data_IF_308137618144
#
_entry.id   IF_308137618144
#
_cell.length_a   1.000
_cell.length_b   1.000
_cell.length_c   1.000
_cell.angle_alpha   90.00
_cell.angle_beta   90.00
_cell.angle_gamma   90.00
#
_symmetry.space_group_name_H-M   'P 1'
#
loop_
_entity.id
_entity.type
_entity.pdbx_description
1 polymer ?
#
# COMPACT_ATOMS: atom_id res chain seq x y z
N UNK A 1 -70.15 -26.93 -21.49
CA UNK A 1 -68.60 -27.79 -21.49
C UNK A 1 -67.63 -27.06 -22.99
N UNK A 2 -66.09 -26.81 -21.90
CA UNK A 2 -65.57 -27.44 -21.36
C UNK A 2 -64.61 -26.21 -20.71
N UNK A 3 -64.26 -25.48 -19.25
CA UNK A 3 -63.74 -23.89 -19.39
C UNK A 3 -61.69 -25.05 -19.54
N UNK A 4 -61.32 -24.54 -20.73
CA UNK A 4 -59.77 -24.44 -20.52
C UNK A 4 -58.88 -23.59 -19.67
N UNK A 5 -58.62 -24.18 -18.50
CA UNK A 5 -57.17 -23.88 -18.00
C UNK A 5 -55.91 -23.86 -18.29
N UNK A 6 -55.41 -23.60 -18.51
CA UNK A 6 -54.26 -23.06 -19.03
C UNK A 6 -53.59 -23.60 -17.62
N UNK A 7 -52.04 -24.48 -16.90
CA UNK A 7 -51.36 -23.92 -16.09
C UNK A 7 -50.23 -23.11 -15.72
N UNK A 8 -50.25 -22.17 -14.79
CA UNK A 8 -49.10 -21.04 -14.69
C UNK A 8 -48.36 -22.33 -14.42
N UNK A 9 -47.24 -22.25 -14.99
CA UNK A 9 -45.85 -22.91 -14.68
C UNK A 9 -45.29 -21.78 -13.58
N UNK A 10 -45.48 -21.39 -12.44
CA UNK A 10 -44.29 -20.77 -12.06
C UNK A 10 -42.85 -21.22 -11.83
N UNK A 11 -42.11 -20.59 -12.35
CA UNK A 11 -40.57 -20.62 -12.56
C UNK A 11 -40.70 -20.28 -11.00
N UNK A 12 -40.27 -20.92 -9.60
CA UNK A 12 -39.19 -20.48 -8.81
C UNK A 12 -38.20 -20.18 -9.38
N UNK A 13 -37.56 -19.21 -9.48
CA UNK A 13 -36.50 -18.66 -9.72
C UNK A 13 -36.23 -18.84 -7.84
N UNK A 14 -35.40 -19.90 -7.41
CA UNK A 14 -34.41 -20.13 -5.97
C UNK A 14 -33.28 -19.49 -6.98
N UNK A 15 -33.41 -18.26 -6.06
CA UNK A 15 -31.84 -16.90 -5.90
C UNK A 15 -30.98 -18.06 -4.79
N UNK A 16 -30.30 -18.42 -6.52
CA UNK A 16 -28.88 -18.92 -6.03
C UNK A 16 -28.22 -17.63 -5.39
N UNK A 17 -27.89 -18.17 -3.82
CA UNK A 17 -27.14 -17.10 -3.48
C UNK A 17 -25.61 -17.41 -3.53
N UNK A 18 -25.12 -16.50 -4.51
CA UNK A 18 -23.96 -16.41 -5.12
C UNK A 18 -22.91 -16.41 -2.95
N UNK A 19 -22.70 -17.36 -3.16
CA UNK A 19 -21.36 -17.17 -1.57
C UNK A 19 -20.87 -16.16 -2.05
N UNK A 20 -21.20 -14.58 -1.11
CA UNK A 20 -20.52 -13.26 -1.43
C UNK A 20 -18.97 -13.89 -1.01
N UNK A 21 -18.24 -13.72 -2.15
CA UNK A 21 -16.76 -13.97 -1.61
C UNK A 21 -16.70 -13.15 -0.39
N UNK A 22 -16.35 -13.08 0.84
CA UNK A 22 -15.69 -11.81 1.52
C UNK A 22 -14.48 -11.10 0.90
N UNK A 23 -14.50 -9.92 0.56
CA UNK A 23 -13.54 -9.37 -0.07
C UNK A 23 -12.82 -8.80 1.07
N UNK A 24 -10.97 -9.37 1.34
CA UNK A 24 -10.43 -9.29 2.23
C UNK A 24 -10.20 -7.32 1.85
N UNK A 25 -10.09 -7.03 3.33
CA UNK A 25 -10.59 -5.28 3.50
C UNK A 25 -8.90 -4.79 3.98
N UNK A 26 -8.20 -3.95 3.56
CA UNK A 26 -7.35 -3.54 3.46
C UNK A 26 -7.03 -1.64 4.33
N UNK A 27 -6.92 -1.65 5.13
CA UNK A 27 -6.76 0.50 5.67
C UNK A 27 -4.90 0.55 5.72
N UNK A 28 -5.11 1.45 4.93
CA UNK A 28 -3.45 1.94 4.44
C UNK A 28 -3.32 3.44 4.88
N UNK A 29 -2.61 3.83 5.98
CA UNK A 29 -2.83 5.26 6.33
C UNK A 29 -1.34 5.80 5.93
N UNK A 30 -0.78 6.63 4.87
CA UNK A 30 0.08 7.10 4.58
C UNK A 30 0.21 8.26 5.15
N UNK A 31 1.57 8.65 5.34
CA UNK A 31 2.35 9.90 5.79
C UNK A 31 2.14 11.13 4.88
N UNK A 32 2.30 10.82 3.28
CA UNK A 32 2.16 12.14 2.37
C UNK A 32 0.59 11.73 2.02
N UNK A 33 0.43 12.76 1.63
CA UNK A 33 -1.21 12.98 0.86
C UNK A 33 -1.54 12.52 -0.51
N UNK A 34 -0.59 12.16 -1.48
CA UNK A 34 -0.68 12.48 -2.73
C UNK A 34 -0.04 11.07 -3.21
N UNK A 35 1.21 11.10 -3.13
CA UNK A 35 2.18 9.93 -3.72
C UNK A 35 1.91 8.07 -3.15
N UNK A 36 1.74 8.39 -2.03
CA UNK A 36 1.69 6.98 -1.49
C UNK A 36 0.33 6.37 -1.65
N UNK A 37 -0.90 7.00 -1.46
CA UNK A 37 -2.22 6.82 -1.18
C UNK A 37 -2.75 6.52 -2.77
N UNK A 38 -2.15 7.38 -3.85
CA UNK A 38 -2.40 7.04 -4.86
C UNK A 38 -1.82 6.12 -5.72
N UNK A 39 -1.03 5.65 -5.26
CA UNK A 39 -0.12 4.57 -5.54
C UNK A 39 -0.48 3.22 -5.34
N UNK A 40 -1.19 2.90 -3.64
CA UNK A 40 -2.25 2.01 -3.53
C UNK A 40 -3.26 2.09 -3.85
N UNK A 41 -4.06 2.85 -4.53
CA UNK A 41 -5.44 3.18 -4.90
C UNK A 41 -5.44 2.39 -6.65
N UNK A 42 -3.78 2.33 -7.28
CA UNK A 42 -4.11 2.19 -8.08
C UNK A 42 -4.06 0.76 -8.63
N UNK A 43 -4.13 -0.17 -7.48
CA UNK A 43 -3.81 -1.90 -7.76
C UNK A 43 -5.59 -1.64 -7.96
N UNK A 44 -5.48 -2.62 -9.30
CA UNK A 44 -6.95 -3.49 -9.43
C UNK A 44 -7.09 -4.81 -8.66
N UNK A 45 -7.47 -4.77 -7.58
CA UNK A 45 -7.85 -6.05 -6.40
C UNK A 45 -9.06 -6.76 -7.47
N UNK A 46 -9.58 -8.08 -7.48
CA UNK A 46 -10.85 -8.65 -7.60
C UNK A 46 -11.35 -9.35 -6.69
N UNK A 47 -10.46 -9.59 -5.69
CA UNK A 47 -10.76 -10.09 -4.31
C UNK A 47 -10.81 -9.50 -3.09
N UNK A 48 -10.61 -8.22 -3.12
CA UNK A 48 -9.90 -7.49 -2.25
C UNK A 48 -10.30 -5.93 -2.31
N UNK A 49 -10.55 -4.82 -1.29
CA UNK A 49 -10.80 -3.58 -1.09
C UNK A 49 -9.50 -2.85 -0.51
N UNK A 50 -8.66 -1.82 -1.13
CA UNK A 50 -7.86 -0.77 -0.36
C UNK A 50 -8.70 0.40 -0.13
N UNK A 51 -8.34 1.05 1.23
CA UNK A 51 -9.13 2.36 1.71
C UNK A 51 -7.43 2.50 1.66
N UNK A 52 -6.57 3.55 0.76
CA UNK A 52 -5.90 4.22 1.01
C UNK A 52 -5.69 5.39 1.60
N UNK A 53 -5.77 5.96 2.62
CA UNK A 53 -5.78 7.42 2.93
C UNK A 53 -4.09 8.02 3.47
N UNK A 54 -4.31 9.30 2.74
CA UNK A 54 -2.99 10.23 2.90
C UNK A 54 -3.39 11.18 4.08
N UNK A 55 -2.59 11.75 5.07
CA UNK A 55 -2.31 12.43 6.20
C UNK A 55 -1.57 13.94 6.19
N UNK A 56 -0.91 14.01 5.55
CA UNK A 56 0.20 14.78 6.08
C UNK A 56 0.62 15.07 7.11
N UNK A 57 0.99 13.76 7.70
CA UNK A 57 1.08 13.14 9.38
C UNK A 57 2.73 12.73 9.29
N UNK A 58 3.26 12.89 10.31
CA UNK A 58 4.49 12.39 10.34
C UNK A 58 4.64 11.06 11.67
N UNK A 59 5.20 10.00 11.66
CA UNK A 59 5.71 8.88 12.18
C UNK A 59 5.08 9.01 13.50
N UNK A 60 5.04 9.12 14.67
CA UNK A 60 4.15 9.07 15.68
C UNK A 60 2.87 9.73 15.72
N UNK A 61 2.49 10.49 15.68
CA UNK A 61 1.39 11.07 15.13
C UNK A 61 0.50 10.81 13.83
N UNK A 62 1.04 10.39 12.74
CA UNK A 62 0.56 9.28 11.89
C UNK A 62 0.01 7.82 12.56
N UNK A 63 1.01 7.40 13.20
CA UNK A 63 0.23 6.15 13.93
C UNK A 63 -0.61 6.07 14.90
N UNK A 64 -0.76 7.39 15.73
CA UNK A 64 -1.84 7.46 16.63
C UNK A 64 -3.24 7.76 15.95
N UNK A 65 -2.99 8.52 15.05
CA UNK A 65 -4.49 8.85 13.79
C UNK A 65 -4.54 7.47 12.97
N UNK A 66 -3.63 6.54 12.62
CA UNK A 66 -4.01 5.70 11.76
C UNK A 66 -4.91 4.60 12.93
N UNK A 67 -4.63 4.46 14.27
CA UNK A 67 -5.51 4.10 15.19
C UNK A 67 -6.66 4.21 15.61
N UNK A 68 -6.69 5.62 15.53
CA UNK A 68 -7.68 6.32 15.61
C UNK A 68 -9.12 5.92 14.82
N UNK A 69 -8.64 6.06 13.67
CA UNK A 69 -9.12 5.89 12.18
C UNK A 69 -9.62 4.61 12.02
N UNK A 70 -8.84 3.78 12.28
CA UNK A 70 -9.32 2.24 12.33
C UNK A 70 -10.50 2.34 13.82
N UNK A 71 -10.65 2.60 14.81
CA UNK A 71 -11.45 2.16 15.90
C UNK A 71 -12.46 3.27 16.30
N UNK A 72 -12.64 4.42 15.26
CA UNK A 72 -13.61 4.89 14.20
C UNK A 72 -14.40 4.35 13.37
N UNK A 73 -13.98 3.71 12.84
CA UNK A 73 -14.69 2.76 11.17
C UNK A 73 -14.99 1.29 12.18
N UNK A 74 -14.32 1.08 13.26
CA UNK A 74 -14.83 -0.55 14.13
C UNK A 74 -16.25 0.19 14.73
N UNK A 75 -16.13 1.26 15.46
CA UNK A 75 -17.62 1.68 16.10
C UNK A 75 -18.85 1.66 14.98
N UNK A 76 -18.16 1.98 13.37
CA UNK A 76 -19.18 2.12 12.73
C UNK A 76 -19.34 0.55 11.75
N UNK A 77 -18.87 -0.83 12.36
CA UNK A 77 -18.99 -1.95 12.01
C UNK A 77 -18.23 -2.40 11.07
N UNK A 78 -17.38 -1.77 10.83
CA UNK A 78 -16.17 -1.44 9.34
C UNK A 78 -15.60 -1.96 9.87
N UNK A 79 -14.77 -3.47 10.09
CA UNK A 79 -13.44 -3.70 10.12
C UNK A 79 -12.35 -3.87 9.17
N UNK A 80 -11.42 -3.98 9.17
CA UNK A 80 -10.52 -3.85 8.27
C UNK A 80 -9.75 -5.28 8.47
N UNK A 81 -9.30 -6.43 7.49
CA UNK A 81 -8.78 -7.71 7.78
C UNK A 81 -7.08 -7.32 8.22
N UNK A 82 -6.51 -6.39 7.61
CA UNK A 82 -4.98 -6.10 7.48
C UNK A 82 -5.12 -4.32 7.70
N UNK A 83 -4.25 -3.91 8.61
CA UNK A 83 -3.97 -2.42 8.72
C UNK A 83 -2.61 -2.18 8.52
N UNK A 84 -2.31 -1.20 7.76
CA UNK A 84 -0.77 -0.85 7.54
C UNK A 84 -0.67 0.63 7.54
N UNK A 85 0.54 1.27 8.50
CA UNK A 85 1.17 2.58 8.19
C UNK A 85 2.05 2.40 7.21
N UNK A 86 2.18 3.69 6.49
CA UNK A 86 3.03 3.94 5.68
C UNK A 86 3.90 5.29 5.62
N UNK A 87 4.83 5.17 6.22
CA UNK A 87 6.08 6.63 6.09
C UNK A 87 7.36 6.24 5.44
N UNK A 88 7.48 7.54 5.32
CA UNK A 88 9.29 7.60 5.14
C UNK A 88 10.40 8.06 6.13
N UNK A 89 11.64 7.55 6.27
CA UNK A 89 12.56 8.38 7.30
C UNK A 89 12.77 9.51 7.34
N UNK A 90 12.58 10.27 6.24
CA UNK A 90 13.13 11.73 5.66
C UNK A 90 14.46 12.25 6.91
N UNK A 91 14.29 13.27 7.33
CA UNK A 91 14.65 13.93 8.41
C UNK A 91 14.43 13.70 9.79
N UNK A 92 13.68 12.59 9.96
CA UNK A 92 13.38 11.91 11.22
C UNK A 92 14.28 11.51 12.14
N UNK A 93 14.52 12.24 13.18
CA UNK A 93 15.04 11.06 14.54
C UNK A 93 15.12 9.47 14.42
N UNK A 94 16.52 8.94 14.33
CA UNK A 94 16.28 7.49 14.35
C UNK A 94 15.48 6.75 15.68
N UNK A 95 15.22 7.83 16.55
CA UNK A 95 14.72 7.12 18.02
C UNK A 95 13.56 7.35 17.98
N UNK A 96 12.43 8.91 16.91
CA UNK A 96 11.61 8.61 16.79
C UNK A 96 10.03 7.68 15.26
N UNK A 97 12.06 7.41 15.00
CA UNK A 97 11.03 6.62 13.71
C UNK A 97 11.18 4.85 13.70
N UNK A 98 12.22 4.15 15.08
CA UNK A 98 12.29 3.08 15.60
C UNK A 98 10.84 2.96 16.28
N UNK A 99 10.65 4.10 17.59
CA UNK A 99 9.41 4.19 18.02
C UNK A 99 7.78 3.79 17.40
N UNK A 100 7.97 4.82 16.56
CA UNK A 100 6.81 4.84 15.18
C UNK A 100 6.79 3.32 14.70
N UNK A 101 7.93 2.55 14.45
CA UNK A 101 7.66 0.89 13.77
C UNK A 101 7.14 0.16 15.01
N UNK A 102 7.41 0.27 16.22
CA UNK A 102 7.34 -0.52 17.44
C UNK A 102 5.50 0.18 17.71
N UNK A 103 5.50 1.15 17.61
CA UNK A 103 4.11 1.47 18.44
C UNK A 103 3.00 1.08 17.36
N UNK A 104 3.34 0.73 16.14
CA UNK A 104 2.33 0.78 15.46
C UNK A 104 2.71 -1.16 15.15
N UNK A 105 3.43 -1.73 15.35
CA UNK A 105 3.31 -3.50 15.59
C UNK A 105 2.44 -3.67 16.90
N UNK A 106 2.67 -2.84 17.76
CA UNK A 106 2.08 -3.06 19.01
C UNK A 106 0.78 -3.19 19.32
N UNK A 107 0.18 -2.34 18.51
CA UNK A 107 -1.21 -1.76 18.23
C UNK A 107 -1.48 -2.85 16.81
N UNK A 108 -0.56 -3.70 16.20
CA UNK A 108 -1.57 -4.57 15.79
C UNK A 108 -1.82 -4.12 13.96
N UNK A 109 -0.79 -3.02 13.57
CA UNK A 109 -0.66 -2.56 12.31
C UNK A 109 0.54 -3.03 11.39
N UNK A 110 0.47 -3.47 10.17
CA UNK A 110 2.15 -3.76 9.72
C UNK A 110 2.11 -2.22 9.31
N UNK A 111 3.86 -2.34 9.22
CA UNK A 111 4.50 -1.36 8.94
C UNK A 111 5.39 -1.13 7.37
N UNK A 112 5.31 -0.78 5.96
CA UNK A 112 5.68 -0.26 5.46
C UNK A 112 6.71 0.68 5.29
N UNK A 113 7.82 1.33 5.46
CA UNK A 113 8.59 2.09 5.34
C UNK A 113 9.94 2.01 3.80
N UNK A 114 10.56 3.82 4.03
CA UNK A 114 10.87 3.97 2.82
C UNK A 114 11.83 4.76 3.53
N UNK A 115 13.30 4.36 3.25
CA UNK A 115 14.69 4.88 4.08
C UNK A 115 15.36 5.43 2.74
N UNK A 116 15.60 6.88 2.54
CA UNK A 116 14.85 7.77 3.12
C UNK A 116 13.28 8.08 2.36
N UNK A 117 12.88 8.09 1.41
CA UNK A 117 11.64 8.52 1.05
C UNK A 117 11.09 7.52 -0.11
N UNK A 118 9.55 7.92 -0.38
CA UNK A 118 8.42 6.41 -0.89
C UNK A 118 9.16 6.00 -2.41
N UNK A 119 9.55 7.20 -2.83
CA UNK A 119 10.23 6.93 -4.76
C UNK A 119 11.61 6.38 -4.38
N UNK A 120 11.84 5.69 -3.62
CA UNK A 120 12.89 4.37 -3.16
C UNK A 120 12.32 3.52 -4.26
N UNK A 121 11.02 2.95 -3.44
CA UNK A 121 10.45 2.30 -4.08
C UNK A 121 10.42 2.52 -5.48
N UNK A 122 9.80 3.08 -5.82
CA UNK A 122 10.08 3.41 -7.69
C UNK A 122 11.01 2.91 -8.42
N UNK A 123 12.01 3.80 -7.89
CA UNK A 123 13.49 3.65 -8.35
C UNK A 123 13.32 1.93 -8.65
N UNK A 124 13.52 1.13 -7.38
CA UNK A 124 13.73 -0.14 -7.65
C UNK A 124 12.88 -0.99 -8.75
N UNK A 125 11.71 -0.56 -9.28
CA UNK A 125 11.44 -1.08 -10.05
C UNK A 125 12.20 -1.55 -11.60
N UNK A 126 13.43 -0.12 -11.54
CA UNK A 126 14.09 -0.35 -12.98
C UNK A 126 15.74 -1.28 -12.91
N UNK A 127 16.15 -0.61 -11.68
CA UNK A 127 17.58 -1.29 -11.60
C UNK A 127 17.40 -1.77 -9.42
N UNK A 128 18.93 -2.34 -9.03
CA UNK A 128 19.11 -2.67 -8.09
C UNK A 128 19.77 -1.60 -7.83
N UNK A 129 19.64 -0.49 -6.29
CA UNK A 129 20.12 1.05 -6.12
C UNK A 129 20.72 0.61 -4.41
N UNK A 130 21.84 0.66 -4.59
CA UNK A 130 22.55 -0.46 -2.91
C UNK A 130 23.49 0.90 -2.76
N UNK A 131 23.38 1.40 -1.30
CA UNK A 131 24.42 2.46 -0.76
C UNK A 131 23.60 3.79 -1.04
N UNK A 132 23.84 4.78 -0.39
CA UNK A 132 23.25 5.93 0.12
C UNK A 132 23.38 6.87 -0.87
N UNK A 133 21.81 7.50 -1.71
CA UNK A 133 21.32 8.00 -2.06
C UNK A 133 20.45 8.82 -1.88
N UNK A 134 20.46 10.48 -1.63
CA UNK A 134 19.66 11.08 -0.66
C UNK A 134 18.63 11.18 -2.06
N UNK A 135 17.16 11.47 -1.05
CA UNK A 135 15.88 12.13 -1.92
C UNK A 135 16.15 12.95 -2.67
N UNK A 136 16.97 14.12 -2.50
CA UNK A 136 16.97 15.07 -3.35
C UNK A 136 17.19 14.91 -4.81
N UNK A 137 17.42 13.89 -4.71
CA UNK A 137 18.49 13.12 -6.43
C UNK A 137 17.15 12.14 -6.75
N UNK A 138 16.05 11.83 -6.23
CA UNK A 138 15.32 10.31 -6.87
C UNK A 138 13.95 11.20 -7.97
N UNK A 139 13.88 12.79 -7.66
CA UNK A 139 12.96 12.96 -8.69
C UNK A 139 13.44 13.36 -10.08
N UNK A 140 14.69 13.41 -10.52
CA UNK A 140 15.57 13.71 -11.21
C UNK A 140 15.90 12.18 -11.83
N UNK A 141 16.21 11.52 -11.34
CA UNK A 141 16.25 9.85 -11.48
C UNK A 141 15.24 9.30 -11.94
N UNK A 142 13.72 9.21 -11.35
CA UNK A 142 12.75 8.81 -11.84
C UNK A 142 12.71 9.37 -13.32
N UNK A 143 12.40 10.94 -13.44
CA UNK A 143 12.27 11.72 -14.91
C UNK A 143 12.92 11.22 -15.52
N UNK A 144 14.43 11.02 -15.96
CA UNK A 144 15.07 10.04 -16.78
C UNK A 144 14.17 8.69 -17.11
N UNK A 145 14.06 7.57 -15.96
CA UNK A 145 14.19 6.62 -16.12
C UNK A 145 12.70 5.98 -16.58
N UNK A 146 11.84 7.16 -16.52
CA UNK A 146 10.63 7.52 -16.78
C UNK A 146 9.97 7.72 -18.01
N UNK A 147 10.99 8.40 -18.63
CA UNK A 147 11.14 9.11 -19.86
C UNK A 147 10.03 10.51 -19.80
N UNK A 148 9.41 10.75 -18.84
CA UNK A 148 8.62 11.99 -18.46
C UNK A 148 8.99 12.87 -17.14
N UNK A 149 8.73 13.75 -16.94
CA UNK A 149 9.04 14.31 -15.39
C UNK A 149 8.50 14.33 -14.56
N UNK A 150 8.81 13.55 -13.94
CA UNK A 150 8.69 13.31 -12.32
C UNK A 150 7.89 14.26 -11.30
N UNK A 151 6.45 14.30 -10.87
CA UNK A 151 6.29 15.30 -9.70
C UNK A 151 5.16 14.57 -8.57
N UNK A 152 5.27 15.25 -7.89
CA UNK A 152 4.39 14.49 -6.57
C UNK A 152 2.72 15.28 -6.57
N UNK A 153 2.39 15.41 -7.75
CA UNK A 153 1.03 16.56 -8.00
C UNK A 153 -0.05 14.88 -8.29
N UNK A 154 -1.68 15.39 -8.16
CA UNK A 154 -2.45 14.48 -8.66
C UNK A 154 -2.62 13.93 -9.94
N UNK A 155 -2.30 12.74 -9.90
CA UNK A 155 -1.93 11.85 -11.18
C UNK A 155 -1.01 11.64 -11.52
N UNK A 156 0.31 12.31 -10.59
CA UNK A 156 1.83 11.87 -11.12
C UNK A 156 1.65 10.35 -10.49
N UNK A 157 1.33 9.56 -9.86
CA UNK A 157 1.58 8.62 -9.12
C UNK A 157 0.78 7.52 -10.06
N UNK A 158 -0.10 7.64 -10.31
CA UNK A 158 -1.01 6.26 -11.72
C UNK A 158 -0.20 6.78 -12.83
N UNK A 159 0.39 7.50 -13.26
CA UNK A 159 1.51 7.55 -14.67
C UNK A 159 2.88 6.65 -14.24
N UNK A 160 2.73 7.33 -13.03
CA UNK A 160 4.16 6.14 -12.84
C UNK A 160 3.98 4.99 -12.31
N UNK A 161 2.85 4.34 -11.97
CA UNK A 161 2.37 2.98 -11.87
C UNK A 161 1.99 2.79 -12.83
N UNK A 162 1.24 2.89 -13.88
CA UNK A 162 0.94 2.44 -15.29
C UNK A 162 2.55 1.85 -15.98
N UNK A 163 3.55 2.35 -15.40
CA UNK A 163 4.78 2.20 -16.05
C UNK A 163 5.73 1.02 -15.47
N UNK A 164 5.52 1.40 -14.45
CA UNK A 164 6.45 0.42 -13.36
C UNK A 164 6.06 -1.09 -12.73
N UNK A 165 4.20 -0.86 -12.79
CA UNK A 165 3.38 -2.29 -12.45
C UNK A 165 3.78 -3.50 -13.19
N UNK A 166 4.29 -3.56 -14.31
CA UNK A 166 4.83 -4.75 -14.88
C UNK A 166 5.96 -5.47 -14.37
N UNK A 167 6.82 -4.33 -13.82
CA UNK A 167 7.93 -4.20 -13.40
C UNK A 167 8.24 -4.27 -11.60
N UNK A 168 6.95 -5.24 -11.18
CA UNK A 168 6.63 -5.08 -9.82
C UNK A 168 7.50 -6.41 -9.16
N UNK A 169 7.95 -7.49 -10.05
CA UNK A 169 8.65 -8.56 -9.38
C UNK A 169 10.18 -7.98 -9.52
N UNK A 170 10.58 -7.26 -10.11
CA UNK A 170 11.41 -7.03 -10.10
C UNK A 170 12.04 -5.99 -9.03
N UNK A 171 11.10 -5.19 -8.70
CA UNK A 171 11.23 -4.22 -7.60
C UNK A 171 11.08 -4.81 -5.80
N UNK A 172 10.43 -5.96 -5.98
CA UNK A 172 10.03 -6.67 -4.93
C UNK A 172 11.78 -7.90 -4.97
N UNK A 173 12.38 -8.48 -5.79
CA UNK A 173 13.47 -8.99 -5.54
C UNK A 173 14.13 -7.92 -5.28
N UNK A 174 14.37 -6.71 -5.49
CA UNK A 174 15.37 -5.47 -5.78
C UNK A 174 15.52 -5.48 -3.63
N UNK A 175 14.19 -4.81 -3.56
CA UNK A 175 14.08 -4.97 -2.24
C UNK A 175 14.35 -5.49 -0.73
N UNK A 176 14.05 -7.00 -1.55
CA UNK A 176 14.01 -8.00 -0.59
C UNK A 176 16.23 -8.14 -0.53
N UNK A 177 16.82 -8.25 -1.79
CA UNK A 177 18.22 -8.59 -1.86
C UNK A 177 18.82 -7.62 -0.79
N UNK A 178 18.51 -6.30 -1.03
CA UNK A 178 18.44 -4.73 0.40
C UNK A 178 18.55 -4.93 1.56
N UNK A 179 17.46 -5.50 1.73
CA UNK A 179 17.11 -5.77 3.33
C UNK A 179 17.33 -6.83 3.89
N UNK A 180 18.16 -8.20 2.77
CA UNK A 180 18.61 -8.88 3.10
C UNK A 180 20.63 -8.88 3.69
N UNK A 181 20.90 -7.60 2.88
CA UNK A 181 22.43 -7.03 3.57
C UNK A 181 22.54 -6.12 4.74
N UNK A 182 21.29 -6.34 5.08
CA UNK A 182 21.04 -5.43 6.59
C UNK A 182 20.81 -6.33 7.75
N UNK A 183 21.12 -6.19 9.31
CA UNK A 183 20.92 -7.10 10.26
C UNK A 183 19.35 -7.16 10.62
N UNK A 184 18.54 -6.01 10.38
CA UNK A 184 17.33 -5.68 10.54
C UNK A 184 17.30 -5.22 11.78
N UNK A 185 18.64 -4.61 12.84
CA UNK A 185 18.29 -4.66 14.33
C UNK A 185 18.19 -3.59 14.46
N UNK A 186 18.21 -2.25 13.55
CA UNK A 186 17.98 -0.59 13.36
C UNK A 186 17.79 0.06 12.26
N UNK A 187 16.33 -0.53 11.51
CA UNK A 187 15.70 0.04 11.15
C UNK A 187 15.91 1.63 10.20
N UNK A 188 16.15 2.70 11.34
CA UNK A 188 16.16 3.92 11.05
C UNK A 188 17.83 4.03 10.47
N UNK A 189 18.94 3.18 10.77
CA UNK A 189 20.42 3.19 9.96
C UNK A 189 20.30 2.64 8.67
N UNK A 190 19.14 1.81 8.34
CA UNK A 190 19.23 1.00 6.96
C UNK A 190 18.85 2.10 5.85
N UNK A 191 19.63 2.70 5.65
CA UNK A 191 19.82 3.93 4.63
C UNK A 191 19.52 3.24 3.55
N UNK A 192 18.59 3.67 1.88
CA UNK A 192 18.39 3.10 0.96
C UNK A 192 18.08 1.52 0.80
N UNK A 193 17.01 1.85 1.85
CA UNK A 193 16.17 0.44 2.39
C UNK A 193 14.61 0.77 2.38
N UNK A 194 13.71 -0.66 1.97
CA UNK A 194 12.07 -0.27 1.99
C UNK A 194 11.90 -1.49 2.17
N UNK A 195 10.17 -1.49 3.13
CA UNK A 195 9.66 -2.86 3.57
C UNK A 195 8.48 -2.75 2.54
N UNK A 196 7.87 -1.58 1.77
CA UNK A 196 7.16 -1.41 0.76
C UNK A 196 6.56 -2.42 0.06
N UNK A 197 7.71 -3.25 -0.28
CA UNK A 197 7.80 -4.65 -1.07
C UNK A 197 6.48 -5.56 -0.27
N UNK A 198 6.69 -5.77 1.20
CA UNK A 198 5.80 -6.58 1.81
C UNK A 198 4.52 -6.63 1.50
N UNK A 199 4.19 -4.87 1.61
CA UNK A 199 2.38 -4.37 1.63
C UNK A 199 2.43 -4.92 -0.20
N UNK A 200 2.77 -4.77 -0.76
CA UNK A 200 2.63 -4.97 -2.22
C UNK A 200 2.89 -6.38 -2.46
N UNK A 201 3.40 -7.17 -1.84
CA UNK A 201 2.89 -8.33 -1.71
C UNK A 201 2.06 -9.59 -1.24
N UNK A 202 1.84 -8.75 -0.58
CA UNK A 202 -0.01 -8.78 -0.26
C UNK A 202 -1.26 -8.13 -0.84
N UNK A 203 -0.89 -7.38 -1.56
CA UNK A 203 -2.02 -6.89 -2.38
C UNK A 203 -1.91 -8.18 -3.75
N UNK A 204 -0.60 -8.00 -4.03
CA UNK A 204 -0.58 -9.09 -5.35
C UNK A 204 -1.36 -10.28 -5.14
N UNK A 205 -1.61 -10.79 -3.99
CA UNK A 205 -1.88 -11.91 -3.61
C UNK A 205 -3.89 -11.64 -4.34
N UNK A 206 -4.61 -10.72 -4.45
CA UNK A 206 -5.71 -10.38 -4.69
C UNK A 206 -5.63 -9.72 -6.29
N UNK A 207 -5.09 -9.94 -6.93
CA UNK A 207 -4.78 -9.72 -7.91
C UNK A 207 -4.76 -11.12 -9.10
N UNK A 208 -6.25 -10.56 -10.39
CA UNK A 208 -5.92 -11.58 -10.94
C UNK A 208 -4.95 -12.09 -12.50
#
# INVERSE_FOLDING_TARGET
MARRQNPKIERTLKRTSSLRLVKQTFLIVCEGEVTEPEYFNSFRLTSANVKAIGKGMNTISLVKEAIAIRDIEKRRSRNYDQCWVVFDKDDFSDSDFNAAIQMAQTNGFHVAYSNQAFEYWFLLHFNLYQGSIHRSRYGEMLSHLLGFRYGKTKGDSMKVFNVIYPKTRIAIDNAQKILESFDGSNPAKEESSTTVHQLVEQLLQFIE
#
